data_IF_755122114976
#
_entry.id   IF_755122114976
#
_cell.length_a   1.000
_cell.length_b   1.000
_cell.length_c   1.000
_cell.angle_alpha   90.00
_cell.angle_beta   90.00
_cell.angle_gamma   90.00
#
_symmetry.space_group_name_H-M   'P 1'
#
loop_
_entity.id
_entity.type
_entity.pdbx_description
1 polymer ?
#
# COMPACT_ATOMS: atom_id res chain seq x y z
N UNK A 1 -26.65 39.88 15.29
CA UNK A 1 -27.13 40.88 14.51
C UNK A 1 -26.50 42.10 14.53
N UNK A 2 -25.47 42.40 13.62
CA UNK A 2 -24.70 43.64 13.47
C UNK A 2 -24.10 43.38 12.57
N UNK A 3 -23.63 43.27 11.26
CA UNK A 3 -22.84 43.18 10.22
C UNK A 3 -23.21 43.50 8.85
N UNK A 4 -24.66 44.19 8.90
CA UNK A 4 -25.13 44.26 7.82
C UNK A 4 -25.41 46.10 7.68
N UNK A 5 -25.61 46.41 9.22
CA UNK A 5 -25.73 47.80 8.32
C UNK A 5 -24.40 48.61 7.81
N UNK A 6 -23.14 48.34 7.67
CA UNK A 6 -22.58 49.62 7.37
C UNK A 6 -21.71 49.04 5.80
N UNK A 7 -22.47 48.26 5.63
CA UNK A 7 -22.03 48.38 4.03
C UNK A 7 -22.75 48.95 2.49
N UNK A 8 -24.29 49.96 3.48
CA UNK A 8 -25.23 50.14 2.77
C UNK A 8 -24.72 51.91 2.58
N UNK A 9 -23.91 52.56 3.57
CA UNK A 9 -23.24 53.85 3.48
C UNK A 9 -22.40 54.30 2.36
N UNK A 10 -21.62 53.26 2.07
CA UNK A 10 -20.29 53.61 0.82
C UNK A 10 -20.70 53.28 -0.40
N UNK A 11 -21.86 53.23 -1.03
CA UNK A 11 -22.75 52.39 -2.34
C UNK A 11 -22.93 53.42 -2.57
N UNK A 12 -22.96 54.86 -2.87
CA UNK A 12 -23.37 55.97 -3.25
C UNK A 12 -22.45 57.40 -3.85
N UNK A 13 -20.95 57.56 -3.84
CA UNK A 13 -20.35 57.99 -4.30
C UNK A 13 -18.97 57.33 -4.85
N UNK A 14 -19.10 57.79 -6.19
CA UNK A 14 -18.45 57.15 -7.84
C UNK A 14 -18.63 55.82 -8.18
N UNK A 15 -19.78 55.91 -9.04
CA UNK A 15 -19.95 55.37 -9.86
C UNK A 15 -18.77 56.06 -11.20
N UNK A 16 -17.52 55.47 -11.59
CA UNK A 16 -17.02 56.06 -12.55
C UNK A 16 -15.40 55.17 -13.58
N UNK A 17 -14.66 54.96 -11.96
CA UNK A 17 -13.32 55.03 -12.14
C UNK A 17 -12.60 53.46 -11.79
N UNK A 18 -13.25 52.67 -12.15
CA UNK A 18 -12.39 51.16 -11.99
C UNK A 18 -12.71 50.10 -12.73
N UNK A 19 -12.28 50.72 -14.18
CA UNK A 19 -11.68 49.88 -15.69
C UNK A 19 -10.54 50.38 -16.32
N UNK A 20 -10.37 51.51 -15.85
CA UNK A 20 -9.13 52.39 -16.57
C UNK A 20 -7.92 52.17 -16.27
N UNK A 21 -7.52 51.56 -15.05
CA UNK A 21 -6.03 51.90 -14.53
C UNK A 21 -5.51 50.44 -14.55
N UNK A 22 -5.81 49.69 -15.48
CA UNK A 22 -5.48 48.02 -15.74
C UNK A 22 -5.24 47.61 -17.23
N UNK A 23 -5.42 48.50 -18.09
CA UNK A 23 -5.41 48.54 -19.52
C UNK A 23 -4.23 49.55 -20.33
N UNK A 24 -3.45 50.76 -19.78
CA UNK A 24 -3.08 51.36 -20.49
C UNK A 24 -1.43 51.24 -19.87
N UNK A 25 -0.87 50.08 -19.31
CA UNK A 25 0.78 50.31 -18.76
C UNK A 25 1.36 49.11 -19.12
N UNK A 26 0.90 48.53 -20.60
CA UNK A 26 1.52 47.38 -20.90
C UNK A 26 1.98 48.18 -22.49
N UNK A 27 2.43 48.94 -23.15
CA UNK A 27 2.41 49.49 -24.37
C UNK A 27 3.92 50.40 -24.49
N UNK A 28 4.47 50.67 -23.26
CA UNK A 28 5.99 51.07 -23.51
C UNK A 28 7.15 50.91 -22.30
N UNK A 29 7.35 49.61 -22.44
CA UNK A 29 8.97 49.27 -22.35
C UNK A 29 9.70 48.44 -23.22
N UNK A 30 10.88 48.89 -23.89
CA UNK A 30 11.33 47.78 -24.68
C UNK A 30 12.44 47.06 -23.98
N UNK A 31 12.04 46.22 -23.77
CA UNK A 31 12.92 45.11 -22.88
C UNK A 31 13.14 43.82 -23.13
N UNK A 32 13.86 43.30 -24.12
CA UNK A 32 13.73 41.82 -24.69
C UNK A 32 14.56 41.27 -23.62
N UNK A 33 13.44 40.41 -23.43
CA UNK A 33 13.80 39.47 -22.68
C UNK A 33 13.98 38.21 -22.89
N UNK A 34 15.09 37.32 -22.64
CA UNK A 34 15.27 36.11 -22.75
C UNK A 34 14.43 35.09 -22.60
N UNK A 35 13.62 34.41 -23.34
CA UNK A 35 12.70 32.93 -22.31
C UNK A 35 13.48 31.98 -22.19
N UNK A 36 13.74 31.48 -20.49
CA UNK A 36 13.71 30.39 -19.63
C UNK A 36 13.16 30.51 -18.81
N UNK A 37 12.78 29.43 -17.93
CA UNK A 37 12.06 29.40 -16.91
C UNK A 37 12.61 29.83 -15.33
N UNK A 38 11.79 30.07 -14.41
CA UNK A 38 12.38 31.07 -13.61
C UNK A 38 12.26 29.23 -12.36
N UNK A 39 12.72 28.31 -12.52
CA UNK A 39 13.04 27.78 -11.28
C UNK A 39 14.35 27.87 -10.46
N UNK A 40 14.75 28.09 -9.19
CA UNK A 40 15.74 28.43 -7.71
C UNK A 40 16.04 30.30 -8.42
N UNK A 41 15.73 30.93 -8.17
CA UNK A 41 16.24 32.11 -7.48
C UNK A 41 15.99 32.45 -5.94
N UNK A 42 16.81 32.60 -5.39
CA UNK A 42 17.10 32.73 -3.64
C UNK A 42 15.96 33.95 -3.37
N UNK A 43 15.11 33.43 -2.21
CA UNK A 43 14.17 34.21 -1.77
C UNK A 43 14.76 35.87 -1.28
N UNK A 44 16.05 35.70 -0.86
CA UNK A 44 17.03 37.19 -0.72
C UNK A 44 16.76 38.26 -1.70
N UNK A 45 16.86 37.79 -2.95
CA UNK A 45 16.63 39.16 -4.02
C UNK A 45 15.21 39.67 -4.24
N UNK A 46 14.63 39.36 -3.91
CA UNK A 46 12.84 39.59 -4.05
C UNK A 46 12.54 41.30 -3.24
N UNK A 47 13.18 40.79 -1.89
CA UNK A 47 12.89 42.05 -1.06
C UNK A 47 13.17 43.46 -1.41
N UNK A 48 13.94 43.84 -2.09
CA UNK A 48 14.90 45.36 -2.61
C UNK A 48 13.51 45.68 -3.96
N UNK A 49 13.27 44.64 -4.85
CA UNK A 49 12.22 44.80 -5.87
C UNK A 49 10.83 44.58 -5.57
N UNK A 50 10.15 44.45 -4.30
CA UNK A 50 8.91 44.62 -3.83
C UNK A 50 8.68 45.94 -2.92
N UNK A 51 10.21 46.19 -2.51
CA UNK A 51 10.54 47.44 -1.69
C UNK A 51 10.07 48.98 -2.56
N UNK A 52 10.79 48.90 -4.32
CA UNK A 52 10.53 49.85 -5.10
C UNK A 52 9.46 49.69 -5.67
N UNK A 53 8.78 48.64 -5.62
CA UNK A 53 7.56 48.42 -6.17
C UNK A 53 6.21 49.51 -5.72
N UNK A 54 6.27 48.75 -4.35
CA UNK A 54 5.54 49.60 -3.44
C UNK A 54 5.94 50.85 -2.93
N UNK A 55 7.08 51.36 -3.15
CA UNK A 55 7.53 52.86 -3.17
C UNK A 55 6.91 53.89 -4.19
N UNK A 56 6.68 52.93 -5.03
CA UNK A 56 6.53 53.71 -6.63
C UNK A 56 4.76 54.01 -6.10
N UNK A 57 4.27 52.45 -5.97
CA UNK A 57 2.76 52.56 -6.22
C UNK A 57 2.26 53.84 -4.63
N UNK A 58 2.99 53.60 -4.27
CA UNK A 58 2.75 54.81 -2.84
C UNK A 58 2.96 56.62 -2.96
N UNK A 59 3.95 56.79 -4.37
CA UNK A 59 4.26 57.49 -5.14
C UNK A 59 2.88 58.45 -5.99
N UNK A 60 2.31 57.59 -6.33
CA UNK A 60 1.04 57.50 -7.57
C UNK A 60 -0.27 57.10 -6.92
N UNK A 61 -0.31 56.65 -6.00
CA UNK A 61 -1.55 56.54 -5.16
C UNK A 61 -2.14 58.15 -4.88
N UNK A 62 -3.44 58.36 -4.68
CA UNK A 62 -4.39 59.61 -4.38
C UNK A 62 -3.68 59.66 -3.33
N UNK A 63 -3.45 61.23 -2.81
CA UNK A 63 -3.41 61.59 -1.65
C UNK A 63 -4.24 61.93 -0.70
N UNK A 64 -5.21 60.59 -0.28
CA UNK A 64 -6.70 60.27 -0.10
C UNK A 64 -6.22 59.80 0.90
N UNK A 65 -5.81 58.37 1.28
CA UNK A 65 -5.62 57.16 2.50
C UNK A 65 -4.91 57.55 3.32
N UNK A 66 -5.09 57.56 4.73
CA UNK A 66 -3.86 57.46 6.02
C UNK A 66 -2.92 56.24 5.57
N UNK A 67 -2.07 56.72 6.06
CA UNK A 67 -0.85 56.14 6.22
C UNK A 67 -1.34 54.57 7.16
N UNK A 68 -2.28 54.84 7.83
CA UNK A 68 -2.92 53.70 8.57
C UNK A 68 -3.35 52.85 7.88
N UNK A 69 -3.95 52.97 6.82
CA UNK A 69 -5.06 52.07 5.84
C UNK A 69 -3.73 51.17 4.90
N UNK A 70 -2.81 51.67 4.37
CA UNK A 70 -1.93 51.22 3.69
C UNK A 70 -1.10 50.21 4.89
N UNK A 71 -0.73 50.24 5.84
CA UNK A 71 -0.17 49.64 6.85
C UNK A 71 -0.93 48.13 7.58
N UNK A 72 -2.25 48.66 7.19
CA UNK A 72 -3.52 47.83 7.77
C UNK A 72 -3.40 46.86 6.66
N UNK A 73 -3.56 47.18 5.40
CA UNK A 73 -3.19 46.00 4.17
C UNK A 73 -2.56 45.10 4.33
N UNK A 74 -1.06 45.57 4.45
CA UNK A 74 0.34 45.08 4.42
C UNK A 74 0.29 44.27 5.54
N UNK A 75 -0.74 44.68 6.39
CA UNK A 75 -0.07 43.35 7.69
C UNK A 75 -1.34 42.62 6.82
N UNK A 76 -2.56 42.96 7.10
CA UNK A 76 -3.16 41.74 6.27
C UNK A 76 -3.15 40.83 5.60
N UNK A 77 -2.64 41.42 4.54
CA UNK A 77 -1.72 40.69 3.52
C UNK A 77 -0.83 39.82 4.22
N UNK A 78 0.09 40.13 4.79
CA UNK A 78 1.52 39.36 5.18
C UNK A 78 0.74 38.38 6.38
N UNK A 79 -0.17 38.64 7.49
CA UNK A 79 -0.90 37.68 8.12
C UNK A 79 -1.72 36.39 7.32
N UNK A 80 -2.23 36.95 6.76
CA UNK A 80 -3.09 35.61 5.87
C UNK A 80 -1.87 35.02 4.52
N UNK A 81 -0.95 35.37 4.54
CA UNK A 81 0.13 34.35 3.86
C UNK A 81 0.90 33.28 5.16
N UNK A 82 1.06 34.05 6.08
CA UNK A 82 1.70 33.14 7.38
C UNK A 82 1.21 32.39 7.50
N UNK A 83 -0.13 32.18 7.90
CA UNK A 83 -1.81 31.44 8.27
C UNK A 83 -1.71 30.22 7.31
N UNK A 84 -1.52 30.88 5.82
CA UNK A 84 -1.98 29.57 5.05
C UNK A 84 -0.49 28.46 5.10
N UNK A 85 0.57 29.10 4.98
CA UNK A 85 2.01 28.45 5.10
C UNK A 85 2.33 27.80 6.08
N UNK A 86 1.62 28.04 7.38
CA UNK A 86 1.53 27.09 8.93
C UNK A 86 0.44 26.29 8.87
N UNK A 87 -0.58 26.15 8.27
CA UNK A 87 -1.67 25.37 8.06
C UNK A 87 -1.33 24.14 7.02
N UNK A 88 -0.40 24.67 5.51
CA UNK A 88 0.22 23.42 4.78
C UNK A 88 0.98 22.47 5.60
N UNK A 89 1.97 23.09 6.41
CA UNK A 89 2.78 22.29 7.22
C UNK A 89 2.19 21.47 8.63
N UNK A 90 1.25 21.55 8.78
CA UNK A 90 0.04 20.82 9.67
C UNK A 90 -0.66 19.32 8.41
N UNK A 91 -0.79 19.87 7.49
CA UNK A 91 -1.95 19.07 6.45
C UNK A 91 -0.11 18.11 6.28
N UNK A 92 1.20 18.53 5.83
CA UNK A 92 2.05 17.47 5.68
C UNK A 92 2.01 16.60 6.81
N UNK A 93 2.39 17.39 8.26
CA UNK A 93 2.51 16.37 8.83
C UNK A 93 1.32 15.18 9.42
N UNK A 94 -0.03 15.93 9.01
CA UNK A 94 -0.95 15.17 9.64
C UNK A 94 -0.77 13.69 8.36
N UNK A 95 -0.28 14.29 7.13
CA UNK A 95 -0.53 13.12 6.02
C UNK A 95 0.78 12.35 6.26
N UNK A 96 2.18 12.02 6.89
CA UNK A 96 2.96 11.70 7.24
C UNK A 96 2.61 10.88 8.35
N UNK A 97 2.13 11.61 9.25
CA UNK A 97 1.99 10.47 10.15
C UNK A 97 1.01 9.47 10.22
N UNK A 98 -0.10 9.37 9.00
CA UNK A 98 -1.51 8.90 8.79
C UNK A 98 -1.88 8.41 7.11
N UNK A 99 -0.46 8.50 6.54
CA UNK A 99 -0.80 8.52 4.53
C UNK A 99 -2.16 8.76 3.90
N UNK A 100 -2.92 9.26 4.63
CA UNK A 100 -4.34 9.73 4.23
C UNK A 100 -4.13 10.53 3.22
N UNK A 101 -5.02 10.79 1.79
CA UNK A 101 -5.05 11.51 1.09
C UNK A 101 -5.46 13.13 1.63
N UNK A 102 -4.47 13.98 0.84
CA UNK A 102 -4.25 15.42 1.29
C UNK A 102 -5.47 16.18 1.42
N UNK A 103 -6.29 15.77 0.46
CA UNK A 103 -7.82 16.46 0.92
C UNK A 103 -8.63 16.13 2.04
N UNK A 104 -8.43 14.88 2.53
CA UNK A 104 -8.92 14.37 3.47
C UNK A 104 -8.48 14.90 4.65
N UNK A 105 -7.18 15.48 4.77
CA UNK A 105 -6.29 15.65 5.71
C UNK A 105 -6.47 17.31 6.18
N UNK A 106 -6.68 17.95 5.07
CA UNK A 106 -7.00 19.39 4.82
C UNK A 106 -8.45 19.52 5.50
N UNK A 107 -9.66 18.53 5.36
CA UNK A 107 -10.71 18.84 5.37
C UNK A 107 -10.75 18.70 7.37
N UNK A 108 -10.23 17.34 7.72
CA UNK A 108 -10.17 17.29 8.96
C UNK A 108 -9.61 17.90 9.87
N UNK A 109 -8.61 18.61 9.39
CA UNK A 109 -7.63 20.01 10.04
C UNK A 109 -8.96 20.79 10.16
N UNK A 110 -9.47 21.29 8.96
CA UNK A 110 -10.42 22.41 9.36
C UNK A 110 -11.59 21.90 10.46
N UNK A 111 -12.23 20.76 10.30
CA UNK A 111 -13.14 19.89 11.10
C UNK A 111 -12.63 20.46 12.46
N UNK A 112 -11.46 19.99 12.67
CA UNK A 112 -10.61 20.13 14.00
C UNK A 112 -9.97 21.10 14.41
N UNK A 113 -10.31 22.21 13.78
CA UNK A 113 -9.76 23.81 14.07
C UNK A 113 -7.83 23.21 14.33
N UNK A 114 -7.35 23.18 13.37
CA UNK A 114 -6.04 22.69 13.50
C UNK A 114 -5.36 22.07 14.84
N UNK A 115 -6.59 20.89 15.38
CA UNK A 115 -5.82 19.85 16.49
C UNK A 115 -4.86 18.58 15.65
N UNK A 116 -4.09 18.64 15.36
CA UNK A 116 -3.47 17.51 15.31
C UNK A 116 -4.51 15.90 15.55
N UNK A 117 -4.30 16.23 16.98
CA UNK A 117 -4.84 15.06 17.45
C UNK A 117 -6.27 14.51 17.11
N UNK A 118 -7.42 15.72 17.77
CA UNK A 118 -8.14 15.24 17.07
C UNK A 118 -8.76 15.04 15.32
N UNK A 119 -7.87 15.77 14.70
CA UNK A 119 -7.71 15.41 13.41
C UNK A 119 -7.39 14.09 12.95
N UNK A 120 -6.63 13.65 13.55
CA UNK A 120 -6.18 11.94 13.31
C UNK A 120 -7.54 10.86 13.76
N UNK A 121 -8.27 11.45 14.75
CA UNK A 121 -9.40 10.47 15.07
C UNK A 121 -10.53 11.20 14.09
N UNK A 122 -10.63 12.11 13.81
CA UNK A 122 -11.93 12.42 12.34
C UNK A 122 -11.38 11.35 11.20
N UNK A 123 -9.97 11.33 11.21
CA UNK A 123 -9.50 10.59 9.74
C UNK A 123 -9.65 9.46 10.16
N UNK A 124 -9.45 8.75 11.14
CA UNK A 124 -10.07 7.35 11.41
C UNK A 124 -11.49 6.99 11.26
N UNK A 125 -12.40 7.77 11.83
CA UNK A 125 -13.91 7.52 11.89
C UNK A 125 -14.36 7.66 10.37
N UNK A 126 -13.65 8.94 9.55
CA UNK A 126 -14.23 8.67 7.85
C UNK A 126 -13.20 7.59 7.65
N UNK A 127 -12.29 6.87 7.52
CA UNK A 127 -11.92 5.59 6.94
C UNK A 127 -12.38 4.99 7.41
N UNK A 128 -13.23 4.20 8.04
CA UNK A 128 -14.00 3.28 8.54
C UNK A 128 -15.19 3.54 7.73
N UNK A 129 -15.91 4.63 7.76
CA UNK A 129 -16.98 4.74 6.56
C UNK A 129 -16.93 4.92 5.59
N UNK A 130 -15.81 4.99 4.82
CA UNK A 130 -15.09 4.79 3.63
C UNK A 130 -14.68 3.25 3.22
N UNK A 131 -14.30 2.29 4.08
CA UNK A 131 -13.79 1.04 4.13
C UNK A 131 -15.22 0.55 3.91
N UNK A 132 -16.55 0.89 4.86
CA UNK A 132 -17.53 0.05 5.08
C UNK A 132 -18.63 0.39 3.42
N UNK A 133 -18.49 1.49 3.29
CA UNK A 133 -18.43 1.78 1.44
C UNK A 133 -18.15 1.14 0.43
N UNK A 134 -17.15 0.46 0.51
CA UNK A 134 -15.79 0.08 -0.04
C UNK A 134 -15.95 -1.28 -0.19
N UNK A 135 -16.57 -1.90 0.68
CA UNK A 135 -16.73 -3.21 0.90
C UNK A 135 -17.38 -4.16 0.02
N UNK A 136 -18.12 -3.32 -0.88
CA UNK A 136 -19.42 -4.35 -1.35
C UNK A 136 -18.83 -4.34 -3.10
N UNK A 137 -17.80 -3.47 -3.21
CA UNK A 137 -17.37 -3.22 -4.66
C UNK A 137 -16.83 -4.74 -5.02
N UNK A 138 -16.72 -5.21 -6.62
CA UNK A 138 -15.87 -6.31 -6.60
C UNK A 138 -14.24 -6.01 -6.70
N UNK A 139 -13.43 -7.29 -7.00
CA UNK A 139 -11.72 -6.87 -6.11
C UNK A 139 -11.73 -8.20 -7.51
N UNK A 140 -10.88 -7.92 -8.44
CA UNK A 140 -10.28 -8.71 -9.22
C UNK A 140 -8.72 -9.16 -9.42
N UNK A 141 -8.33 -8.04 -9.23
CA UNK A 141 -6.56 -7.72 -9.53
C UNK A 141 -6.37 -8.00 -7.72
N UNK A 142 -4.86 -8.89 -7.77
CA UNK A 142 -4.29 -8.85 -6.54
C UNK A 142 -2.82 -9.65 -6.60
N UNK A 143 -2.21 -10.07 -5.63
CA UNK A 143 -1.63 -10.90 -5.46
C UNK A 143 -1.69 -12.29 -4.47
N UNK A 144 -0.53 -13.42 -4.22
CA UNK A 144 -0.98 -14.26 -3.58
C UNK A 144 0.41 -14.11 -2.14
N UNK A 145 -0.09 -14.91 -1.50
CA UNK A 145 1.19 -14.78 -0.30
C UNK A 145 1.22 -16.11 0.59
N UNK A 146 2.27 -16.17 0.37
CA UNK A 146 3.16 -18.16 1.11
C UNK A 146 2.80 -17.45 2.36
N UNK A 147 2.27 -18.64 2.95
CA UNK A 147 2.02 -18.69 4.97
C UNK A 147 2.69 -20.18 4.93
N UNK A 148 3.42 -19.94 6.18
CA UNK A 148 4.35 -21.33 6.58
C UNK A 148 4.35 -20.93 8.02
N UNK A 149 3.32 -22.21 9.07
CA UNK A 149 3.43 -22.47 10.28
C UNK A 149 4.57 -23.25 10.80
N UNK A 150 5.41 -23.49 10.62
CA UNK A 150 6.36 -24.41 10.30
C UNK A 150 6.08 -25.90 10.35
N UNK A 151 6.27 -26.59 11.07
CA UNK A 151 6.07 -28.03 10.95
C UNK A 151 4.43 -28.33 10.60
N UNK A 152 3.95 -27.51 10.91
CA UNK A 152 2.09 -27.44 11.34
C UNK A 152 1.68 -27.32 9.92
N UNK A 153 2.56 -26.93 8.96
CA UNK A 153 1.58 -26.50 8.05
C UNK A 153 1.99 -25.31 7.31
N UNK A 154 1.05 -24.66 6.33
CA UNK A 154 1.23 -23.89 5.69
C UNK A 154 0.32 -23.38 4.94
N UNK A 155 0.11 -22.34 4.22
CA UNK A 155 -1.46 -22.41 3.34
C UNK A 155 -0.87 -21.18 2.39
N UNK A 156 -1.47 -20.83 0.92
CA UNK A 156 -1.31 -19.83 0.07
C UNK A 156 -2.51 -18.90 0.11
N UNK A 157 -2.66 -17.31 0.06
CA UNK A 157 -3.82 -16.57 0.69
C UNK A 157 -4.17 -15.73 -0.64
N UNK A 158 -5.02 -15.83 -1.08
CA UNK A 158 -5.22 -14.51 -2.50
C UNK A 158 -5.70 -13.50 -1.37
N UNK A 159 -4.96 -12.36 -1.69
CA UNK A 159 -5.31 -11.47 -1.46
C UNK A 159 -5.67 -10.41 -2.43
N UNK A 160 -7.26 -9.79 -2.94
CA UNK A 160 -7.45 -8.96 -3.98
C UNK A 160 -7.96 -7.46 -3.47
N UNK A 161 -7.65 -6.42 -4.54
CA UNK A 161 -8.04 -4.91 -5.15
C UNK A 161 -8.83 -4.47 -6.27
N UNK A 162 -9.46 -3.33 -6.21
CA UNK A 162 -10.29 -3.31 -7.22
C UNK A 162 -9.57 -2.86 -8.37
N UNK A 163 -8.01 -2.70 -8.52
CA UNK A 163 -7.46 -2.10 -9.56
C UNK A 163 -6.22 -2.66 -9.36
N UNK A 164 -5.37 -3.28 -10.49
CA UNK A 164 -3.81 -3.30 -10.29
C UNK A 164 -2.81 -2.05 -10.10
N UNK A 165 -3.23 -1.17 -10.55
CA UNK A 165 -2.70 -0.08 -9.46
C UNK A 165 -2.56 -0.12 -7.94
N UNK A 166 -3.57 -0.24 -7.17
CA UNK A 166 -3.53 -0.63 -5.87
C UNK A 166 -2.65 -1.81 -5.27
N UNK A 167 -2.91 -2.79 -6.22
CA UNK A 167 -2.49 -4.14 -5.99
C UNK A 167 -1.12 -4.14 -5.68
N UNK A 168 -0.40 -3.00 -6.76
CA UNK A 168 1.39 -2.99 -6.87
C UNK A 168 1.92 -1.66 -5.66
N UNK A 169 1.17 -1.05 -4.85
CA UNK A 169 1.21 -0.09 -3.81
C UNK A 169 1.64 -0.74 -3.00
N UNK A 170 2.89 -0.04 -2.11
CA UNK A 170 3.58 -0.45 -1.18
C UNK A 170 2.37 -0.61 0.27
N UNK A 171 1.68 0.17 0.20
CA UNK A 171 0.58 0.01 1.14
C UNK A 171 -0.32 -1.26 1.27
N UNK A 172 -0.48 -1.29 -0.06
CA UNK A 172 -1.26 -3.01 -0.12
C UNK A 172 -0.11 -4.05 -0.12
N UNK A 173 1.22 -4.16 -0.35
CA UNK A 173 2.35 -4.98 0.30
C UNK A 173 2.35 -4.98 1.50
N UNK A 174 2.12 -4.01 2.31
CA UNK A 174 2.29 -3.92 4.08
C UNK A 174 0.97 -4.74 4.49
N UNK A 175 0.06 -4.76 4.33
CA UNK A 175 -1.09 -5.37 4.05
C UNK A 175 -1.23 -6.93 4.42
N UNK A 176 -0.35 -7.49 2.79
CA UNK A 176 -0.09 -8.82 2.79
C UNK A 176 0.78 -9.09 3.72
N UNK A 177 1.88 -8.77 3.89
CA UNK A 177 2.77 -8.73 5.30
C UNK A 177 2.19 -9.11 6.41
N UNK A 178 1.25 -8.06 6.80
CA UNK A 178 0.55 -8.28 8.00
C UNK A 178 -0.53 -9.30 7.94
N UNK A 179 -1.20 -9.75 7.20
CA UNK A 179 -1.80 -11.01 6.74
C UNK A 179 -1.31 -11.88 6.82
N UNK A 180 -0.09 -12.04 6.35
CA UNK A 180 1.23 -13.18 6.10
C UNK A 180 1.68 -13.48 7.59
N UNK A 181 2.05 -12.64 8.62
CA UNK A 181 2.29 -12.52 9.77
C UNK A 181 1.46 -13.39 10.51
N UNK A 182 -0.01 -12.61 11.04
CA UNK A 182 -1.20 -12.87 11.89
C UNK A 182 -1.41 -14.57 10.92
N UNK A 183 -1.38 -15.04 9.83
CA UNK A 183 -1.85 -16.36 9.73
C UNK A 183 -0.91 -17.48 10.18
N UNK A 184 0.14 -16.89 10.22
CA UNK A 184 1.38 -18.02 10.61
C UNK A 184 1.30 -17.76 12.16
N UNK A 185 0.84 -16.64 12.71
CA UNK A 185 0.74 -17.27 14.20
C UNK A 185 -0.22 -17.86 14.30
N UNK A 186 -1.78 -18.01 13.67
CA UNK A 186 -2.61 -18.52 13.46
C UNK A 186 -2.15 -19.71 13.61
N UNK A 187 -1.79 -20.23 12.55
CA UNK A 187 -1.62 -21.75 12.21
C UNK A 187 -0.43 -22.58 13.56
N UNK A 188 0.31 -21.87 14.22
CA UNK A 188 1.48 -22.14 14.96
C UNK A 188 0.42 -22.12 16.26
N UNK A 189 -0.60 -21.20 16.54
CA UNK A 189 -1.06 -21.55 17.67
C UNK A 189 -2.19 -22.81 17.84
N UNK A 190 -2.52 -23.12 16.46
CA UNK A 190 -3.31 -23.85 16.52
C UNK A 190 -3.52 -25.26 15.58
N UNK A 191 -1.83 -25.26 15.88
CA UNK A 191 -1.45 -26.57 15.42
C UNK A 191 -1.35 -26.91 14.33
N UNK A 192 -1.97 -25.78 13.14
CA UNK A 192 -2.38 -26.49 12.35
C UNK A 192 -3.81 -26.64 12.22
N UNK A 193 -4.31 -27.00 13.17
CA UNK A 193 -5.77 -26.96 13.28
C UNK A 193 -6.77 -26.00 12.37
N UNK A 194 -6.63 -24.55 12.41
CA UNK A 194 -7.01 -24.10 11.15
C UNK A 194 -6.68 -23.86 9.42
N UNK A 195 -5.86 -24.97 9.06
CA UNK A 195 -5.97 -25.85 8.13
C UNK A 195 -6.62 -26.37 7.52
N UNK A 196 -7.56 -26.98 8.61
CA UNK A 196 -8.73 -28.01 7.75
C UNK A 196 -9.54 -27.96 6.98
N UNK A 197 -10.05 -26.62 7.23
CA UNK A 197 -11.07 -26.36 6.09
C UNK A 197 -10.91 -24.45 5.69
N UNK A 198 -10.31 -24.40 4.51
CA UNK A 198 -9.82 -23.13 3.95
C UNK A 198 -11.28 -22.14 3.99
N UNK A 199 -12.37 -22.57 3.84
CA UNK A 199 -13.23 -21.18 4.03
C UNK A 199 -13.66 -20.55 5.16
N UNK A 200 -13.34 -21.31 6.33
CA UNK A 200 -13.32 -21.30 8.02
C UNK A 200 -12.29 -20.05 8.48
N UNK A 201 -10.94 -21.08 7.50
CA UNK A 201 -9.86 -20.46 8.15
C UNK A 201 -9.32 -18.80 7.03
N UNK A 202 -9.97 -18.90 5.92
CA UNK A 202 -10.33 -17.53 5.55
C UNK A 202 -11.60 -16.75 6.42
N UNK A 203 -12.60 -17.00 6.89
CA UNK A 203 -13.05 -16.10 7.61
C UNK A 203 -12.28 -16.02 9.04
N UNK A 204 -11.72 -16.63 9.85
CA UNK A 204 -11.23 -16.20 10.97
C UNK A 204 -9.72 -15.24 10.77
N UNK A 205 -9.11 -14.68 9.67
CA UNK A 205 -8.26 -14.93 9.24
C UNK A 205 -8.63 -13.03 8.92
N UNK A 206 -9.69 -12.96 7.90
CA UNK A 206 -10.43 -12.08 7.38
C UNK A 206 -11.26 -10.85 8.85
N UNK A 207 -11.53 -11.76 10.22
CA UNK A 207 -11.68 -11.00 11.14
C UNK A 207 -10.74 -10.63 11.93
N UNK A 208 -9.68 -11.34 12.06
CA UNK A 208 -8.67 -11.14 12.65
C UNK A 208 -7.47 -10.16 12.26
N UNK A 209 -7.19 -9.21 10.68
CA UNK A 209 -7.12 -8.29 10.27
C UNK A 209 -7.84 -7.23 9.46
N UNK A 210 -9.20 -7.71 10.31
CA UNK A 210 -10.25 -6.52 9.60
C UNK A 210 -10.01 -5.12 9.97
N UNK A 211 -9.29 -4.91 11.25
CA UNK A 211 -9.00 -3.25 10.84
C UNK A 211 -7.54 -3.03 10.45
N UNK A 212 -6.56 -3.74 9.92
CA UNK A 212 -5.78 -3.84 9.52
C UNK A 212 -6.21 -3.02 8.01
N UNK A 213 -6.99 -4.59 6.86
CA UNK A 213 -8.01 -4.15 6.08
C UNK A 213 -8.53 -2.99 5.85
N UNK A 214 -9.36 -2.16 6.95
CA UNK A 214 -10.25 -1.37 7.20
C UNK A 214 -9.17 -0.01 6.99
N UNK A 215 -8.34 -0.09 7.53
CA UNK A 215 -6.99 1.33 7.57
C UNK A 215 -6.02 1.84 6.35
N UNK A 216 -6.13 0.30 5.53
CA UNK A 216 -5.57 0.22 4.01
C UNK A 216 -6.50 0.31 3.06
N UNK A 217 -8.01 0.52 3.24
CA UNK A 217 -8.72 0.75 1.84
C UNK A 217 -9.47 2.16 2.97
N UNK A 218 -9.03 2.57 3.75
CA UNK A 218 -9.33 4.30 4.37
C UNK A 218 -8.12 4.71 3.13
N UNK A 219 -7.06 4.33 3.53
CA UNK A 219 -5.68 5.25 2.94
C UNK A 219 -5.68 5.07 1.15
N UNK A 220 -5.47 4.04 0.63
CA UNK A 220 -5.72 3.37 -0.45
C UNK A 220 -6.69 4.18 -1.57
N UNK A 221 -8.01 4.38 -0.46
CA UNK A 221 -9.33 4.56 -1.55
C UNK A 221 -9.79 3.70 -2.34
N UNK A 222 -9.64 2.51 -2.10
CA UNK A 222 -10.03 1.65 -3.08
C UNK A 222 -10.36 -0.60 -2.21
N UNK A 223 -11.37 -0.67 -2.16
CA UNK A 223 -11.93 -2.23 -1.78
C UNK A 223 -10.40 -3.54 -1.53
N UNK A 224 -10.28 -3.92 -0.31
CA UNK A 224 -9.33 -4.72 -0.35
C UNK A 224 -9.57 -5.72 0.50
N UNK A 225 -9.77 -7.08 -0.33
CA UNK A 225 -10.19 -8.37 0.67
C UNK A 225 -9.44 -9.69 0.47
N UNK A 226 -9.65 -10.64 1.57
CA UNK A 226 -9.37 -12.10 1.71
C UNK A 226 -10.01 -12.36 0.82
N UNK A 227 -9.43 -13.25 -0.79
CA UNK A 227 -10.73 -13.96 -1.46
C UNK A 227 -10.08 -15.53 -0.96
N UNK A 228 -9.34 -16.03 -0.86
CA UNK A 228 -9.32 -17.49 -0.69
C UNK A 228 -8.15 -17.77 0.86
N UNK A 229 -8.09 -18.52 1.57
CA UNK A 229 -7.10 -19.41 1.86
C UNK A 229 -6.99 -20.57 1.55
N UNK A 230 -5.69 -21.03 0.66
CA UNK A 230 -5.62 -22.52 0.30
C UNK A 230 -4.76 -23.38 1.16
N UNK A 231 -5.22 -24.00 2.13
CA UNK A 231 -4.98 -25.00 2.63
C UNK A 231 -3.28 -25.30 2.35
N UNK A 232 -2.44 -25.82 2.98
CA UNK A 232 -1.61 -27.28 2.42
C UNK A 232 -1.41 -27.63 3.80
N UNK A 233 -2.00 -28.63 3.93
CA UNK A 233 -1.37 -29.52 5.70
C UNK A 233 -1.11 -30.50 5.13
N UNK A 234 0.12 -30.93 5.98
CA UNK A 234 0.78 -32.17 5.99
C UNK A 234 0.01 -32.99 6.79
N UNK A 235 -0.24 -34.03 6.36
CA UNK A 235 -0.64 -35.35 7.22
C UNK A 235 0.94 -35.58 8.19
N UNK A 236 1.05 -36.12 9.29
CA UNK A 236 1.65 -36.39 10.32
C UNK A 236 2.01 -37.70 10.62
N UNK A 237 2.37 -38.26 8.92
CA UNK A 237 2.71 -39.51 8.97
C UNK A 237 4.24 -40.02 9.36
N UNK A 238 4.43 -40.49 10.49
CA UNK A 238 5.06 -41.68 10.86
C UNK A 238 6.43 -41.83 10.73
N UNK A 239 7.10 -40.89 9.64
CA UNK A 239 8.13 -40.25 9.48
C UNK A 239 8.93 -38.97 10.04
N UNK A 240 9.70 -39.16 11.19
CA UNK A 240 10.13 -37.82 12.06
C UNK A 240 10.33 -37.22 10.68
N UNK A 241 10.42 -35.98 10.92
CA UNK A 241 11.50 -34.56 9.88
C UNK A 241 10.65 -34.15 9.03
N UNK A 242 9.30 -33.65 8.70
CA UNK A 242 8.63 -32.83 7.84
C UNK A 242 9.38 -31.17 8.00
N UNK A 243 9.85 -30.96 6.75
CA UNK A 243 10.07 -29.55 6.55
C UNK A 243 9.53 -28.87 5.18
N UNK A 244 8.77 -27.50 5.61
CA UNK A 244 7.58 -27.25 4.63
C UNK A 244 8.89 -25.70 4.40
N UNK A 245 8.76 -26.29 2.86
CA UNK A 245 9.72 -25.01 2.01
C UNK A 245 8.16 -24.57 1.39
N UNK A 246 8.72 -22.89 0.98
CA UNK A 246 8.43 -22.00 0.11
C UNK A 246 9.08 -21.08 -1.07
N UNK A 247 8.49 -20.83 -2.40
CA UNK A 247 8.75 -19.78 -3.28
C UNK A 247 8.00 -19.50 -4.15
N UNK A 248 8.51 -18.19 -3.93
CA UNK A 248 7.59 -16.98 -4.83
C UNK A 248 7.99 -16.56 -6.17
N UNK A 249 7.29 -16.24 -6.85
CA UNK A 249 7.90 -15.71 -8.19
C UNK A 249 6.59 -14.55 -8.47
N UNK A 250 8.12 -13.36 -8.90
CA UNK A 250 7.13 -12.42 -9.22
C UNK A 250 7.28 -11.47 -8.06
N UNK A 251 7.95 -11.65 -6.90
CA UNK A 251 7.77 -10.97 -5.51
C UNK A 251 7.67 -9.57 -5.26
N UNK A 252 6.91 -9.13 -4.90
CA UNK A 252 6.53 -7.49 -4.47
C UNK A 252 7.19 -6.76 -3.57
N UNK A 253 8.69 -6.84 -3.26
CA UNK A 253 9.32 -6.09 -2.20
C UNK A 253 9.05 -6.41 -0.87
N UNK A 254 8.13 -7.74 -0.62
CA UNK A 254 7.58 -8.18 0.58
C UNK A 254 7.88 -9.49 0.04
N UNK A 255 8.65 -10.35 1.37
CA UNK A 255 9.01 -11.56 1.19
C UNK A 255 7.97 -12.76 1.05
N UNK A 256 7.59 -13.80 0.33
CA UNK A 256 6.52 -14.34 0.24
C UNK A 256 5.26 -14.26 -0.47
N UNK A 257 5.34 -12.46 -0.98
CA UNK A 257 4.43 -12.41 -1.10
C UNK A 257 4.31 -11.98 -3.32
N UNK A 258 3.58 -12.29 -3.88
CA UNK A 258 4.15 -12.08 -5.45
C UNK A 258 3.02 -12.82 -6.43
N UNK A 259 3.04 -13.01 -7.25
CA UNK A 259 2.22 -13.48 -8.49
C UNK A 259 1.94 -14.97 -8.37
N UNK A 260 2.94 -15.71 -8.14
CA UNK A 260 2.41 -17.03 -8.23
C UNK A 260 3.41 -17.45 -6.35
N UNK A 261 2.80 -18.62 -5.58
CA UNK A 261 3.24 -19.05 -4.99
C UNK A 261 3.16 -20.38 -4.93
N UNK A 262 4.34 -21.28 -4.39
CA UNK A 262 4.40 -22.88 -3.98
C UNK A 262 4.72 -23.11 -2.97
N UNK A 263 4.38 -23.87 -1.75
CA UNK A 263 4.64 -24.92 -1.31
C UNK A 263 5.21 -26.35 -1.22
N UNK A 264 6.16 -26.95 -0.28
CA UNK A 264 6.29 -28.24 -0.42
C UNK A 264 7.41 -28.45 0.77
N UNK A 265 5.99 -30.02 0.46
CA UNK A 265 6.60 -30.44 2.44
C UNK A 265 7.54 -31.64 1.57
N UNK A 266 9.04 -32.20 1.89
CA UNK A 266 9.73 -32.84 1.81
C UNK A 266 9.99 -33.54 3.52
N UNK A 267 10.67 -34.98 3.42
CA UNK A 267 11.09 -35.40 4.87
C UNK A 267 12.39 -36.20 4.05
N UNK A 268 13.62 -36.23 5.21
CA UNK A 268 14.76 -36.41 4.86
C UNK A 268 14.43 -38.36 4.71
N UNK A 269 15.21 -39.04 3.77
CA UNK A 269 15.14 -40.18 3.58
C UNK A 269 15.73 -41.10 5.05
N UNK A 270 16.82 -40.35 6.07
CA UNK A 270 17.04 -40.70 7.00
C UNK A 270 16.18 -40.25 8.03
N UNK A 271 15.65 -40.58 9.68
CA UNK A 271 14.96 -40.38 10.32
C UNK A 271 15.45 -39.49 11.42
N UNK A 272 15.13 -37.74 11.68
CA UNK A 272 15.66 -37.15 12.34
C UNK A 272 16.79 -36.28 11.91
N UNK A 273 17.60 -36.67 10.09
CA UNK A 273 17.79 -35.31 9.82
C UNK A 273 17.22 -34.01 9.41
N UNK A 274 17.78 -32.58 9.27
CA UNK A 274 17.64 -31.56 8.50
C UNK A 274 17.19 -31.51 7.41
N UNK A 275 16.32 -30.83 6.79
CA UNK A 275 16.16 -30.50 5.37
C UNK A 275 16.65 -29.06 5.30
N UNK A 276 17.99 -28.92 3.95
CA UNK A 276 18.60 -27.70 4.09
C UNK A 276 17.43 -26.74 3.29
N UNK A 277 17.51 -25.29 3.90
CA UNK A 277 16.34 -24.41 3.09
C UNK A 277 16.66 -24.19 1.48
N UNK A 278 18.20 -23.82 1.18
CA UNK A 278 18.51 -24.06 0.00
C UNK A 278 17.48 -25.28 -1.13
N UNK A 279 17.45 -26.48 -0.60
CA UNK A 279 16.64 -27.85 -1.15
C UNK A 279 15.21 -27.59 -1.01
N UNK A 280 14.46 -27.14 -0.26
CA UNK A 280 13.14 -26.76 0.09
C UNK A 280 13.15 -25.89 -0.69
N UNK A 281 13.31 -24.46 -1.38
CA UNK A 281 13.45 -23.64 -2.17
C UNK A 281 13.37 -24.00 -3.76
N UNK A 282 14.78 -24.98 -3.70
CA UNK A 282 14.65 -25.74 -4.97
C UNK A 282 13.62 -26.32 -5.67
N UNK A 283 12.75 -27.37 -4.79
CA UNK A 283 12.14 -27.83 -5.09
C UNK A 283 10.74 -27.06 -5.03
N UNK A 284 10.19 -26.01 -4.26
CA UNK A 284 9.67 -25.50 -4.53
C UNK A 284 9.42 -24.38 -5.66
N UNK A 285 10.72 -24.00 -6.13
CA UNK A 285 10.61 -23.51 -7.79
C UNK A 285 10.49 -23.91 -8.58
N UNK A 286 11.06 -25.28 -8.54
CA UNK A 286 10.57 -26.52 -9.47
C UNK A 286 9.40 -26.26 -9.53
N UNK A 287 8.30 -27.15 -8.74
CA UNK A 287 6.82 -26.47 -9.20
C UNK A 287 6.33 -25.58 -9.14
N UNK A 288 6.41 -24.60 -9.18
CA UNK A 288 6.20 -23.03 -9.67
C UNK A 288 6.60 -22.98 -11.00
N UNK A 289 7.60 -23.42 -11.69
CA UNK A 289 7.91 -23.44 -12.89
C UNK A 289 7.63 -24.31 -13.68
N UNK A 290 7.04 -25.34 -13.41
CA UNK A 290 6.42 -26.23 -14.05
C UNK A 290 4.91 -26.68 -13.53
N UNK A 291 4.25 -25.38 -13.06
CA UNK A 291 3.26 -25.19 -12.81
C UNK A 291 1.88 -25.52 -13.72
N UNK A 292 1.20 -25.95 -14.36
CA UNK A 292 0.35 -26.70 -15.41
C UNK A 292 0.79 -27.37 -16.53
N UNK A 293 2.20 -28.36 -16.17
CA UNK A 293 2.86 -29.60 -16.92
C UNK A 293 1.92 -30.24 -16.35
N UNK A 294 1.62 -31.52 -17.37
CA UNK A 294 0.55 -32.77 -17.18
C UNK A 294 1.54 -34.09 -17.03
N UNK A 295 0.85 -34.73 -16.31
CA UNK A 295 1.82 -36.54 -15.86
C UNK A 295 2.59 -36.53 -14.71
N UNK A 296 3.56 -37.65 -14.20
CA UNK A 296 4.14 -37.69 -13.70
C UNK A 296 5.00 -36.74 -13.15
N UNK A 297 5.34 -36.26 -12.20
CA UNK A 297 6.01 -34.93 -11.38
C UNK A 297 7.42 -35.57 -11.25
N UNK A 298 7.32 -36.69 -11.20
CA UNK A 298 9.12 -37.79 -10.78
C UNK A 298 9.59 -38.18 -11.72
N UNK A 299 8.93 -37.71 -13.15
CA UNK A 299 9.47 -38.28 -14.45
C UNK A 299 9.64 -36.50 -14.88
N UNK A 300 9.65 -35.51 -14.54
CA UNK A 300 9.95 -34.53 -15.15
C UNK A 300 11.70 -33.95 -14.56
N UNK A 301 11.74 -33.05 -15.93
CA UNK A 301 13.34 -32.80 -15.15
C UNK A 301 13.33 -31.76 -14.45
N UNK A 302 14.44 -31.76 -13.60
CA UNK A 302 14.18 -31.27 -12.55
C UNK A 302 14.70 -29.62 -13.00
N UNK A 303 14.48 -28.42 -12.29
CA UNK A 303 14.51 -27.20 -12.91
C UNK A 303 16.19 -26.69 -13.05
N UNK A 304 16.71 -26.75 -13.89
CA UNK A 304 18.23 -26.55 -13.80
C UNK A 304 19.51 -27.84 -13.80
N UNK A 305 19.31 -28.72 -13.34
CA UNK A 305 19.72 -29.91 -13.63
C UNK A 305 19.05 -30.72 -14.74
N UNK A 306 20.20 -31.74 -15.05
CA UNK A 306 19.94 -32.81 -16.15
C UNK A 306 19.48 -33.90 -15.86
N UNK A 307 19.35 -34.10 -14.65
CA UNK A 307 18.22 -35.33 -14.06
C UNK A 307 16.69 -35.26 -13.60
N UNK A 308 16.14 -36.21 -13.55
CA UNK A 308 14.78 -36.13 -13.40
C UNK A 308 14.43 -35.38 -11.92
N UNK A 309 13.14 -35.41 -11.57
CA UNK A 309 13.18 -34.63 -9.94
C UNK A 309 13.09 -36.15 -8.72
N UNK A 310 12.94 -37.24 -9.64
CA UNK A 310 12.77 -38.00 -8.51
C UNK A 310 14.36 -38.56 -8.29
N UNK A 311 14.93 -38.16 -9.60
CA UNK A 311 16.34 -38.85 -9.53
C UNK A 311 17.45 -37.64 -8.18
N UNK A 312 17.15 -36.78 -8.31
CA UNK A 312 17.32 -35.35 -7.84
C UNK A 312 16.80 -35.49 -6.56
N UNK A 313 15.91 -36.06 -6.11
CA UNK A 313 15.34 -36.12 -4.58
C UNK A 313 15.95 -37.22 -3.78
N UNK A 314 16.02 -38.36 -4.82
CA UNK A 314 17.04 -39.55 -4.43
C UNK A 314 18.82 -39.13 -3.94
N UNK A 315 18.94 -38.37 -4.90
CA UNK A 315 20.80 -38.48 -4.79
C UNK A 315 20.64 -36.97 -3.56
N UNK A 316 19.86 -36.10 -3.07
CA UNK A 316 19.69 -35.60 -2.32
C UNK A 316 19.66 -36.28 -0.76
N UNK A 317 19.10 -37.52 -0.84
CA UNK A 317 18.47 -38.05 0.30
C UNK A 317 17.05 -37.71 0.76
N UNK A 318 16.36 -37.50 -0.17
CA UNK A 318 15.00 -36.40 0.41
C UNK A 318 13.91 -37.00 -0.39
N UNK A 319 12.47 -37.27 0.63
CA UNK A 319 11.44 -38.03 0.25
C UNK A 319 10.19 -36.77 0.04
N UNK A 320 9.74 -36.57 -1.63
CA UNK A 320 8.37 -35.87 -1.56
C UNK A 320 7.26 -36.06 -0.42
N UNK A 321 6.16 -35.22 0.00
CA UNK A 321 5.02 -35.32 0.28
C UNK A 321 4.18 -34.61 -0.16
N UNK A 322 4.38 -33.52 -0.83
CA UNK A 322 3.32 -32.69 -1.41
C UNK A 322 3.92 -31.19 -1.42
N UNK A 323 3.08 -30.60 -2.92
CA UNK A 323 2.93 -29.26 -2.70
C UNK A 323 1.87 -28.72 -3.35
N UNK A 324 1.54 -27.50 -3.13
CA UNK A 324 0.47 -26.66 -3.31
C UNK A 324 1.12 -25.61 -4.15
N UNK A 325 0.49 -25.51 -5.53
CA UNK A 325 1.23 -23.81 -6.10
C UNK A 325 -0.10 -23.35 -6.54
N UNK A 326 -0.06 -21.62 -6.25
CA UNK A 326 -1.22 -21.14 -6.59
C UNK A 326 -0.82 -20.20 -7.58
N UNK A 327 -1.01 -19.83 -8.98
CA UNK A 327 -1.11 -18.40 -9.32
C UNK A 327 -2.46 -17.40 -9.38
N UNK A 328 -2.22 -16.48 -8.80
CA UNK A 328 -3.02 -15.26 -9.01
C UNK A 328 -4.33 -15.51 -9.97
N UNK A 329 -5.87 -15.66 -9.66
CA UNK A 329 -6.27 -15.66 -10.81
C UNK A 329 -6.71 -17.26 -11.54
N UNK A 330 -5.83 -18.72 -11.49
CA UNK A 330 -5.99 -19.73 -11.40
C UNK A 330 -6.50 -20.73 -10.28
N UNK A 331 -6.81 -21.65 -10.73
CA UNK A 331 -7.47 -22.90 -9.98
C UNK A 331 -5.73 -23.48 -9.22
N UNK A 332 -5.51 -23.90 -7.92
CA UNK A 332 -4.56 -24.44 -7.31
C UNK A 332 -3.82 -25.70 -7.57
N UNK A 333 -2.83 -25.87 -8.08
CA UNK A 333 -1.94 -27.17 -8.51
C UNK A 333 -1.33 -27.72 -7.06
N UNK A 334 -1.96 -29.06 -6.61
CA UNK A 334 -1.49 -29.70 -5.85
C UNK A 334 -1.17 -31.41 -6.31
N UNK A 335 0.79 -31.53 -6.31
CA UNK A 335 0.87 -32.84 -6.25
C UNK A 335 1.32 -33.50 -4.79
N UNK A 336 0.42 -35.18 -4.98
CA UNK A 336 1.12 -35.50 -3.33
C UNK A 336 1.78 -36.99 -3.95
N UNK A 337 2.52 -37.17 -3.10
CA UNK A 337 3.12 -38.61 -3.91
C UNK A 337 2.69 -39.66 -3.81
N UNK A 338 2.36 -40.45 -4.71
CA UNK A 338 1.84 -41.51 -4.99
C UNK A 338 2.20 -42.65 -3.52
N UNK A 339 1.07 -43.68 -2.75
CA UNK A 339 0.56 -43.96 -1.66
C UNK A 339 2.39 -45.20 -1.48
N UNK A 340 2.83 -45.61 -2.69
CA UNK A 340 3.99 -46.55 -2.88
C UNK A 340 5.06 -46.13 -1.95
N UNK A 341 5.19 -44.76 -1.96
CA UNK A 341 6.56 -44.17 -1.05
C UNK A 341 6.10 -44.09 0.19
N UNK A 342 5.06 -44.06 0.96
CA UNK A 342 4.62 -43.49 2.46
C UNK A 342 4.77 -45.05 3.24
N UNK A 343 4.62 -46.13 2.47
CA UNK A 343 4.48 -47.30 3.26
C UNK A 343 5.90 -47.84 2.76
N UNK A 344 6.94 -47.47 3.95
CA UNK A 344 7.96 -47.86 3.44
C UNK A 344 8.49 -49.48 3.00
N UNK A 345 8.36 -49.68 2.04
CA UNK A 345 8.99 -50.76 1.04
C UNK A 345 10.27 -51.37 1.65
N UNK A 346 9.62 -52.73 2.00
CA UNK A 346 10.94 -53.93 2.61
C UNK A 346 11.41 -54.10 2.23
#
# INVERSE_FOLDING_TARGET
>A
MDLYANVRTCATFFPSVLPCFLFQYFLFLPVSFPTRPFHNLPRLLLLPIFSRFISHICRQAPRALPVTFWAMLTRSVLRANLTKSSFMELVRELRFRTEAPIADCSEALREANNDLQNAVELLRKKGLARAAKKGSRVTEYGTVVACVGGEFGGAVITVCSETDFAARSTQFHHVCASVMETFNQQIICSKGEILTDGSEACRALTESVGDKLRASIAVLGENVTIKSVQPFRVASHKLGGVSIGSYTHGELGVPNVGRVAGLVALSPAEAGADVPRPLLVGVARHFVACSGAEGDFASQTFFGADETVGEWLRRNALRFISSLVVDFGKEPVVHTAPEQFLEGSK
#
